data_IF_640254642045
#
_entry.id   IF_640254642045
#
_cell.length_a   1.000
_cell.length_b   1.000
_cell.length_c   1.000
_cell.angle_alpha   90.00
_cell.angle_beta   90.00
_cell.angle_gamma   90.00
#
_symmetry.space_group_name_H-M   'P 1'
#
loop_
_entity.id
_entity.type
_entity.pdbx_description
1 polymer ?
#
# COMPACT_ATOMS: atom_id res chain seq x y z
N UNK A 1 -60.64 14.83 -53.41
CA UNK A 1 -60.09 14.49 -52.26
C UNK A 1 -58.96 14.92 -51.77
N UNK A 2 -58.24 15.51 -51.39
CA UNK A 2 -57.15 16.71 -51.30
C UNK A 2 -56.27 16.20 -49.93
N UNK A 3 -55.12 15.02 -49.89
CA UNK A 3 -54.54 15.34 -49.03
C UNK A 3 -53.92 16.08 -48.21
N UNK A 4 -54.01 16.32 -46.83
CA UNK A 4 -53.41 16.92 -46.01
C UNK A 4 -52.27 17.10 -45.63
N UNK A 5 -51.00 18.28 -46.01
CA UNK A 5 -49.76 17.90 -46.21
C UNK A 5 -49.14 18.00 -44.99
N UNK A 6 -48.51 17.18 -45.18
CA UNK A 6 -48.06 16.85 -43.56
C UNK A 6 -46.87 17.99 -43.04
N UNK A 7 -46.68 18.30 -41.58
CA UNK A 7 -46.03 19.35 -41.16
C UNK A 7 -44.32 18.56 -41.68
N UNK A 8 -43.74 19.79 -41.88
CA UNK A 8 -42.38 19.87 -41.93
C UNK A 8 -41.49 20.24 -40.85
N UNK A 9 -41.03 19.56 -40.42
CA UNK A 9 -40.07 19.58 -38.82
C UNK A 9 -39.05 20.45 -39.43
N UNK A 10 -38.50 21.43 -38.79
CA UNK A 10 -37.94 22.46 -39.02
C UNK A 10 -36.24 21.71 -38.98
N UNK A 11 -35.24 21.76 -40.03
CA UNK A 11 -34.50 20.84 -39.67
C UNK A 11 -33.11 22.05 -39.60
N UNK A 12 -33.14 21.78 -38.25
CA UNK A 12 -32.14 22.44 -37.04
C UNK A 12 -30.47 22.32 -37.80
N UNK A 13 -30.01 22.89 -38.68
CA UNK A 13 -28.52 23.09 -39.50
C UNK A 13 -27.64 23.77 -38.15
N UNK A 14 -27.21 23.13 -37.10
CA UNK A 14 -26.36 23.27 -36.23
C UNK A 14 -25.13 23.02 -37.05
N UNK A 15 -24.22 24.15 -36.87
CA UNK A 15 -22.91 24.38 -37.50
C UNK A 15 -21.57 23.47 -37.12
N UNK A 16 -21.13 22.72 -37.61
CA UNK A 16 -20.23 21.23 -36.95
C UNK A 16 -18.91 22.12 -36.33
N UNK A 17 -18.46 23.07 -37.29
CA UNK A 17 -17.66 23.96 -36.96
C UNK A 17 -17.60 24.53 -35.40
N UNK A 18 -18.82 24.99 -35.41
CA UNK A 18 -18.73 26.03 -34.07
C UNK A 18 -18.79 24.67 -32.94
N UNK A 19 -20.00 23.87 -33.50
CA UNK A 19 -19.68 22.47 -32.33
C UNK A 19 -18.49 21.81 -31.74
N UNK A 20 -17.75 21.80 -32.99
CA UNK A 20 -15.98 21.43 -32.44
C UNK A 20 -15.44 22.60 -31.59
N UNK A 21 -15.78 23.85 -32.24
CA UNK A 21 -14.62 24.51 -31.96
C UNK A 21 -14.99 24.61 -29.99
N UNK A 22 -16.26 24.70 -29.38
CA UNK A 22 -17.22 24.83 -28.21
C UNK A 22 -16.81 23.43 -27.74
N UNK A 23 -16.58 22.46 -27.95
CA UNK A 23 -16.33 21.05 -27.62
C UNK A 23 -14.92 21.25 -27.04
N UNK A 24 -13.67 21.28 -28.06
CA UNK A 24 -12.46 21.66 -27.77
C UNK A 24 -12.03 22.60 -26.47
N UNK A 25 -13.03 23.73 -27.07
CA UNK A 25 -12.42 24.60 -25.73
C UNK A 25 -12.99 24.06 -24.12
N UNK A 26 -14.07 23.69 -24.31
CA UNK A 26 -14.47 23.17 -22.76
C UNK A 26 -13.38 21.86 -22.20
N UNK A 27 -13.27 21.09 -22.90
CA UNK A 27 -12.68 19.83 -22.94
C UNK A 27 -10.94 20.37 -22.85
N UNK A 28 -10.81 21.32 -23.63
CA UNK A 28 -9.40 21.93 -22.75
C UNK A 28 -9.18 22.74 -21.70
N UNK A 29 -9.82 23.16 -21.70
CA UNK A 29 -10.38 24.40 -20.01
C UNK A 29 -10.47 23.31 -19.35
N UNK A 30 -11.32 22.13 -19.06
CA UNK A 30 -11.36 21.14 -18.09
C UNK A 30 -9.97 20.43 -18.01
N UNK A 31 -9.24 19.76 -19.27
CA UNK A 31 -7.92 19.11 -18.85
C UNK A 31 -7.29 20.11 -18.20
N UNK A 32 -6.68 21.46 -18.81
CA UNK A 32 -6.20 22.26 -18.37
C UNK A 32 -6.31 22.50 -16.22
N UNK A 33 -7.64 22.93 -15.60
CA UNK A 33 -7.65 22.97 -14.75
C UNK A 33 -7.40 21.54 -13.73
N UNK A 34 -7.80 20.58 -14.25
CA UNK A 34 -7.39 19.09 -13.46
C UNK A 34 -6.14 19.28 -13.47
N UNK A 35 -5.16 19.08 -14.68
CA UNK A 35 -3.50 19.23 -14.57
C UNK A 35 -3.20 20.21 -13.37
N UNK A 36 -3.63 22.06 -13.73
CA UNK A 36 -3.39 22.63 -13.10
C UNK A 36 -3.71 22.62 -11.20
N UNK A 37 -4.88 21.91 -10.81
CA UNK A 37 -5.41 21.41 -9.52
C UNK A 37 -4.36 20.63 -9.13
N UNK A 38 -4.15 19.28 -10.01
CA UNK A 38 -2.79 18.11 -9.55
C UNK A 38 -1.77 18.57 -9.18
N UNK A 39 -0.75 19.65 -10.00
CA UNK A 39 0.58 20.04 -10.02
C UNK A 39 0.17 21.23 -8.80
N UNK A 40 -0.85 21.79 -8.24
CA UNK A 40 -0.89 22.33 -6.60
C UNK A 40 -0.93 21.63 -5.67
N UNK A 41 -1.77 20.63 -5.99
CA UNK A 41 -2.07 19.68 -4.60
C UNK A 41 -1.08 18.65 -4.93
N UNK A 42 0.15 18.23 -5.96
CA UNK A 42 0.84 17.62 -5.51
C UNK A 42 1.90 17.34 -4.36
N UNK A 43 2.80 18.60 -4.22
CA UNK A 43 3.33 18.88 -3.18
C UNK A 43 2.70 18.12 -1.61
N UNK A 44 1.78 19.01 -1.50
CA UNK A 44 0.82 18.34 -0.18
C UNK A 44 0.39 17.15 -0.18
N UNK A 45 0.16 16.22 -1.10
CA UNK A 45 -0.01 14.72 -1.06
C UNK A 45 1.06 14.16 -0.69
N UNK A 46 2.26 14.30 -1.38
CA UNK A 46 3.52 13.89 -1.38
C UNK A 46 3.58 14.01 0.10
N UNK A 47 3.90 15.43 0.91
CA UNK A 47 3.85 15.69 2.10
C UNK A 47 3.63 15.13 3.30
N UNK A 48 2.04 14.94 3.42
CA UNK A 48 0.53 14.54 3.79
C UNK A 48 1.20 12.67 4.15
N UNK A 49 1.35 11.90 2.63
CA UNK A 49 1.89 10.61 2.55
C UNK A 49 3.40 10.28 3.67
N UNK A 50 4.36 10.83 3.69
CA UNK A 50 5.62 11.44 4.39
C UNK A 50 5.33 11.31 5.51
N UNK A 51 4.12 11.82 6.03
CA UNK A 51 3.53 12.14 7.29
C UNK A 51 2.91 10.91 7.77
N UNK A 52 2.21 10.53 7.20
CA UNK A 52 1.43 9.45 7.34
C UNK A 52 2.14 7.83 7.55
N UNK A 53 3.36 7.97 6.86
CA UNK A 53 4.54 6.73 6.74
C UNK A 53 4.86 6.78 8.12
N UNK A 54 5.69 8.09 8.69
CA UNK A 54 5.80 8.29 9.38
C UNK A 54 5.00 7.56 11.14
N UNK A 55 4.00 7.94 10.86
CA UNK A 55 3.68 7.91 12.23
C UNK A 55 3.20 6.58 12.16
N UNK A 56 2.78 5.71 11.02
CA UNK A 56 2.40 4.50 10.74
C UNK A 56 3.90 3.50 11.23
N UNK A 57 4.88 3.84 11.33
CA UNK A 57 6.46 3.24 11.29
C UNK A 57 6.39 3.05 12.80
N UNK A 58 6.24 4.09 13.26
CA UNK A 58 6.18 4.39 15.14
C UNK A 58 5.05 3.41 16.14
N UNK A 59 3.87 3.19 14.73
CA UNK A 59 3.00 2.47 15.68
C UNK A 59 3.58 1.05 15.23
N UNK A 60 3.61 0.67 14.21
CA UNK A 60 4.13 -0.51 14.05
C UNK A 60 5.56 -2.05 13.82
N UNK A 61 6.25 -0.42 14.57
CA UNK A 61 7.89 -0.73 15.23
C UNK A 61 7.52 -0.34 16.69
N UNK A 62 6.95 -1.22 17.52
CA UNK A 62 7.53 -0.96 19.00
C UNK A 62 8.81 -0.53 19.21
N UNK A 63 9.38 0.19 19.96
CA UNK A 63 10.38 1.04 20.75
C UNK A 63 11.35 1.52 19.55
N UNK A 64 10.85 2.10 18.23
CA UNK A 64 11.37 2.76 17.37
C UNK A 64 11.52 4.56 17.65
N UNK A 65 12.50 5.19 17.99
CA UNK A 65 12.26 6.57 17.89
C UNK A 65 12.84 7.50 16.31
N UNK A 66 13.34 6.71 15.96
CA UNK A 66 14.15 7.27 14.54
C UNK A 66 14.33 6.53 13.45
N UNK A 67 13.88 6.93 12.18
CA UNK A 67 14.00 6.16 10.90
C UNK A 67 14.79 6.19 9.82
N UNK A 68 15.49 5.58 9.30
CA UNK A 68 16.10 5.72 7.76
C UNK A 68 15.88 4.91 6.98
N UNK A 69 15.67 5.55 5.64
CA UNK A 69 14.72 5.17 4.60
C UNK A 69 16.17 4.29 3.98
N UNK A 70 15.87 3.03 2.85
CA UNK A 70 16.49 2.37 1.97
C UNK A 70 15.66 2.06 1.46
N UNK A 71 16.40 1.30 -0.54
CA UNK A 71 16.29 0.85 -1.58
C UNK A 71 16.47 0.02 -1.92
N UNK A 72 15.46 -1.31 -2.13
CA UNK A 72 16.03 -2.71 -2.35
C UNK A 72 16.24 -2.56 -3.51
N UNK A 73 17.15 -2.51 -4.38
CA UNK A 73 17.23 -2.93 -5.79
C UNK A 73 18.32 -4.56 -6.28
N UNK A 74 16.70 -4.84 -7.05
CA UNK A 74 17.65 -6.21 -6.80
C UNK A 74 17.44 -7.06 -5.48
N UNK A 75 18.99 -7.04 -5.47
CA UNK A 75 19.80 -7.90 -4.31
C UNK A 75 20.61 -6.89 -3.32
N UNK A 76 20.96 -5.08 -4.17
CA UNK A 76 21.73 -4.48 -3.24
C UNK A 76 20.67 -3.22 -2.28
N UNK A 77 21.26 -3.16 -1.25
CA UNK A 77 20.47 -2.74 -0.03
C UNK A 77 21.14 -1.03 -0.41
N UNK A 78 20.49 -0.22 -0.67
CA UNK A 78 21.23 1.41 -0.65
C UNK A 78 20.40 2.51 0.14
N UNK A 79 21.32 3.49 0.92
CA UNK A 79 20.61 4.35 1.30
C UNK A 79 19.64 5.15 0.40
N UNK A 80 18.21 5.49 1.23
CA UNK A 80 17.39 6.35 -0.08
C UNK A 80 17.55 7.37 -0.16
N UNK A 81 18.33 8.20 -1.32
CA UNK A 81 18.71 9.57 -1.29
C UNK A 81 16.80 10.19 -1.90
N UNK A 82 16.99 11.19 -1.11
CA UNK A 82 15.17 11.74 -0.94
C UNK A 82 14.84 12.18 -2.78
N UNK A 83 16.33 12.08 -3.60
CA UNK A 83 15.73 13.32 -4.59
C UNK A 83 16.51 12.13 -5.96
N UNK A 84 16.63 11.05 -5.57
CA UNK A 84 16.55 9.76 -6.80
C UNK A 84 15.14 9.38 -6.95
N UNK A 85 14.76 9.52 -7.84
CA UNK A 85 13.23 8.47 -8.40
C UNK A 85 14.59 7.04 -8.86
N UNK A 86 14.48 6.51 -7.75
CA UNK A 86 15.50 4.83 -7.39
C UNK A 86 13.85 3.63 -7.72
N UNK A 87 14.16 2.87 -8.78
CA UNK A 87 13.69 1.51 -9.15
C UNK A 87 14.06 0.92 -8.00
N UNK A 88 13.17 0.40 -7.31
CA UNK A 88 12.99 -0.81 -6.04
C UNK A 88 11.87 -0.70 -5.43
N UNK A 89 12.14 -1.68 -4.40
CA UNK A 89 11.30 -1.68 -2.59
C UNK A 89 12.23 -0.90 -2.16
N UNK A 90 10.92 0.19 -1.36
CA UNK A 90 11.22 1.19 -0.45
C UNK A 90 11.44 0.14 0.72
N UNK A 91 12.12 0.27 2.01
CA UNK A 91 12.11 -0.06 3.41
C UNK A 91 12.52 0.91 3.99
N UNK A 92 11.87 0.72 5.28
CA UNK A 92 12.10 1.62 6.15
C UNK A 92 12.58 0.90 7.49
N UNK A 93 13.68 1.37 8.14
CA UNK A 93 14.11 0.68 8.85
C UNK A 93 14.17 1.87 10.57
N UNK A 94 13.58 1.09 11.45
CA UNK A 94 12.99 1.95 12.66
C UNK A 94 13.96 1.49 13.97
N UNK A 95 15.10 2.33 14.38
CA UNK A 95 15.81 2.65 15.75
C UNK A 95 15.61 2.53 16.91
N UNK A 96 16.00 1.94 17.70
CA UNK A 96 15.40 2.55 19.35
C UNK A 96 16.47 3.67 19.67
N UNK A 97 16.57 4.23 21.10
CA UNK A 97 17.37 4.62 21.50
C UNK A 97 18.56 4.85 21.98
N UNK A 98 19.34 3.33 21.84
CA UNK A 98 20.57 2.78 21.27
C UNK A 98 21.08 2.74 20.10
N UNK A 99 20.19 3.39 18.59
CA UNK A 99 20.78 3.03 17.63
C UNK A 99 20.41 1.68 17.70
N UNK A 100 20.14 0.69 17.76
CA UNK A 100 20.00 -0.53 17.57
C UNK A 100 18.55 -0.88 16.24
N UNK A 101 18.64 -1.93 15.69
CA UNK A 101 17.71 -1.97 14.63
C UNK A 101 16.51 -2.26 15.35
N UNK A 102 15.14 -1.64 15.55
CA UNK A 102 14.17 -2.02 16.82
C UNK A 102 13.23 -3.19 15.41
N UNK A 103 13.19 -2.81 14.41
CA UNK A 103 12.62 -3.42 12.73
C UNK A 103 12.09 -2.90 11.94
N UNK A 104 11.61 -3.40 10.95
CA UNK A 104 11.52 -3.19 9.69
C UNK A 104 10.33 -3.01 8.95
N UNK A 105 10.47 -2.03 8.35
CA UNK A 105 8.78 -1.91 8.04
C UNK A 105 8.39 -1.76 6.25
N UNK A 106 7.77 -2.34 5.82
CA UNK A 106 7.55 -2.91 4.56
C UNK A 106 6.10 -1.71 3.77
N UNK A 107 6.25 -1.23 3.05
CA UNK A 107 4.79 -1.01 2.07
C UNK A 107 4.24 -2.31 1.27
N UNK A 108 3.05 -2.59 1.50
CA UNK A 108 2.12 -3.73 0.79
C UNK A 108 0.67 -3.23 0.14
N UNK A 109 0.73 -3.14 -0.78
CA UNK A 109 -0.81 -3.10 -1.81
C UNK A 109 -1.58 -4.56 -2.58
N UNK A 110 -2.41 -4.95 -2.36
CA UNK A 110 -3.26 -4.95 -2.96
C UNK A 110 -4.96 -5.11 -3.05
N UNK A 111 -5.43 -5.34 -4.48
CA UNK A 111 -7.05 -5.04 -5.02
C UNK A 111 -8.09 -5.59 -3.90
N UNK A 112 -8.20 -4.83 -2.82
CA UNK A 112 -9.38 -4.73 -1.77
C UNK A 112 -10.82 -5.58 -2.42
N UNK A 113 -12.05 -5.16 -1.90
CA UNK A 113 -13.26 -5.32 -2.35
C UNK A 113 -13.60 -4.07 -3.33
N UNK A 114 -13.56 -2.78 -3.05
CA UNK A 114 -13.27 -1.67 -3.53
C UNK A 114 -12.59 -0.90 -4.13
N UNK A 115 -11.53 -0.71 -3.65
CA UNK A 115 -10.26 -0.11 -4.25
C UNK A 115 -9.19 -0.88 -3.80
N UNK A 116 -7.65 -0.67 -3.83
CA UNK A 116 -6.62 -0.86 -3.98
C UNK A 116 -6.41 -0.63 -2.14
N UNK A 117 -6.16 -1.62 -1.18
CA UNK A 117 -5.82 -1.38 0.12
C UNK A 117 -3.96 -1.56 -0.12
N UNK A 118 -3.66 -0.03 0.85
CA UNK A 118 -2.01 -0.27 0.92
C UNK A 118 -1.91 -0.13 2.42
N UNK A 119 -1.34 -1.28 3.07
CA UNK A 119 -0.54 -0.94 4.57
C UNK A 119 0.91 -0.96 4.43
N UNK A 120 0.97 -0.74 5.65
CA UNK A 120 2.21 -0.35 6.15
C UNK A 120 2.43 -1.65 7.70
N UNK A 121 3.99 -3.04 7.02
CA UNK A 121 3.61 -3.66 7.85
C UNK A 121 5.24 -3.76 8.68
N UNK A 122 5.77 -4.14 9.97
CA UNK A 122 7.06 -4.70 10.17
C UNK A 122 7.08 -5.69 10.44
N UNK A 123 8.38 -6.19 10.19
CA UNK A 123 8.73 -7.23 9.80
C UNK A 123 10.29 -7.36 11.11
N UNK A 124 10.17 -8.23 12.48
CA UNK A 124 11.14 -8.25 13.09
C UNK A 124 12.27 -9.46 12.95
N UNK A 125 13.42 -9.15 12.72
CA UNK A 125 14.42 -10.22 11.92
C UNK A 125 14.54 -11.01 13.76
N UNK A 126 14.60 -10.67 14.93
CA UNK A 126 14.94 -11.43 15.95
C UNK A 126 13.75 -12.65 15.90
N UNK A 127 12.51 -12.29 16.14
CA UNK A 127 11.49 -13.80 15.76
C UNK A 127 11.35 -14.05 14.12
N UNK A 128 12.13 -13.38 12.75
CA UNK A 128 11.44 -13.66 11.87
C UNK A 128 10.23 -13.67 11.44
N UNK A 129 9.56 -13.07 12.38
CA UNK A 129 7.54 -12.63 12.42
C UNK A 129 7.30 -11.00 11.77
N UNK A 130 6.31 -11.17 11.67
CA UNK A 130 5.44 -9.96 11.09
C UNK A 130 4.81 -9.34 12.65
N UNK A 131 5.17 -7.97 13.06
CA UNK A 131 4.62 -7.49 14.40
C UNK A 131 3.63 -6.83 14.36
N UNK A 132 3.06 -6.00 13.25
CA UNK A 132 2.28 -5.63 13.21
C UNK A 132 1.64 -4.53 11.60
N UNK A 133 0.63 -4.36 11.47
CA UNK A 133 0.29 -3.64 9.97
C UNK A 133 -0.84 -2.15 10.75
N UNK A 134 -0.50 -1.21 9.98
CA UNK A 134 -1.12 -0.29 9.51
C UNK A 134 -1.64 0.37 8.31
N UNK A 135 -2.87 0.62 7.97
CA UNK A 135 -3.97 0.47 7.12
C UNK A 135 -3.29 1.93 6.22
N UNK A 136 -2.51 2.59 5.20
CA UNK A 136 -2.34 4.00 4.98
C UNK A 136 -3.06 4.03 4.14
N UNK A 137 -4.16 3.47 3.35
CA UNK A 137 -4.68 3.60 2.75
C UNK A 137 -5.86 2.69 1.99
N UNK A 138 -7.11 2.74 2.26
CA UNK A 138 -8.44 1.98 1.47
C UNK A 138 -9.44 2.96 1.30
N UNK A 139 -10.30 2.09 0.69
CA UNK A 139 -11.72 2.66 0.05
C UNK A 139 -13.09 1.80 0.46
N UNK A 140 -12.56 0.82 1.63
CA UNK A 140 -13.23 -0.38 1.55
C UNK A 140 -14.96 -0.08 2.63
N UNK A 141 -15.79 -0.69 2.54
CA UNK A 141 -16.73 -0.39 3.09
C UNK A 141 -17.08 0.06 4.33
N UNK A 142 -17.82 0.84 4.84
CA UNK A 142 -17.43 0.82 6.44
C UNK A 142 -18.39 0.25 6.92
N UNK A 143 -17.73 0.20 8.38
CA UNK A 143 -18.45 -0.73 9.25
C UNK A 143 -18.17 -2.64 8.32
N UNK A 144 -17.92 -2.72 7.51
CA UNK A 144 -17.42 -4.10 7.15
C UNK A 144 -16.20 -4.34 6.64
N UNK A 145 -15.52 -3.89 5.23
CA UNK A 145 -14.16 -4.21 5.21
C UNK A 145 -13.77 -2.79 5.81
N UNK A 146 -13.90 -1.66 6.55
CA UNK A 146 -12.72 -1.16 7.07
C UNK A 146 -12.40 -1.66 8.70
N UNK A 147 -13.02 -2.32 8.66
CA UNK A 147 -12.37 -3.14 10.41
C UNK A 147 -10.92 -3.66 10.11
N UNK A 148 -10.66 -4.01 8.94
CA UNK A 148 -9.28 -4.63 8.44
C UNK A 148 -8.38 -3.50 9.56
N UNK A 149 -9.02 -2.38 9.83
CA UNK A 149 -8.06 -1.01 10.14
C UNK A 149 -7.98 -0.86 11.86
N UNK A 150 -9.42 -1.63 12.17
CA UNK A 150 -10.04 -0.79 13.36
C UNK A 150 -10.25 -2.56 14.20
N UNK A 151 -10.42 -3.49 14.09
CA UNK A 151 -11.07 -4.55 14.68
C UNK A 151 -9.72 -5.28 15.46
N UNK A 152 -9.58 -5.38 16.88
CA UNK A 152 -8.85 -5.47 17.65
C UNK A 152 -8.30 -7.27 17.11
N UNK A 153 -9.44 -7.76 17.32
CA UNK A 153 -8.97 -9.50 16.73
C UNK A 153 -8.54 -9.74 15.78
N UNK A 154 -8.59 -8.55 14.45
CA UNK A 154 -8.11 -8.98 13.52
C UNK A 154 -6.93 -8.58 13.55
N UNK A 155 -6.78 -7.28 13.96
CA UNK A 155 -5.31 -6.80 14.19
C UNK A 155 -3.88 -7.84 14.96
N UNK A 156 -4.51 -8.79 16.36
CA UNK A 156 -3.77 -9.43 16.83
C UNK A 156 -2.97 -10.63 16.25
N UNK A 157 -4.01 -10.97 14.54
CA UNK A 157 -3.07 -11.81 14.01
C UNK A 157 -1.53 -11.50 13.44
N UNK A 158 -1.49 -10.05 13.70
CA UNK A 158 0.20 -9.53 13.30
C UNK A 158 0.54 -9.59 14.33
N UNK A 159 0.30 -9.98 15.88
CA UNK A 159 1.54 -9.71 16.89
C UNK A 159 2.55 -10.40 16.97
N UNK A 160 2.43 -11.54 16.25
CA UNK A 160 3.75 -12.68 15.82
C UNK A 160 3.33 -13.45 14.85
N UNK A 161 3.07 -13.00 13.48
CA UNK A 161 2.52 -13.99 12.21
C UNK A 161 3.59 -14.36 11.86
N UNK A 162 4.03 -15.43 11.61
CA UNK A 162 5.28 -15.74 11.02
C UNK A 162 5.25 -15.92 9.60
N UNK A 163 6.88 -15.25 9.63
CA UNK A 163 7.40 -14.95 8.05
C UNK A 163 8.75 -15.24 7.98
N UNK A 164 9.07 -16.76 8.62
CA UNK A 164 10.46 -17.59 8.45
C UNK A 164 10.41 -17.82 7.11
N UNK A 165 12.03 -17.70 6.71
CA UNK A 165 12.54 -18.30 5.27
C UNK A 165 12.34 -19.43 5.58
N UNK A 166 12.34 -20.74 4.46
CA UNK A 166 12.86 -21.95 4.07
C UNK A 166 14.19 -21.99 4.21
N UNK A 167 14.58 -23.31 4.53
CA UNK A 167 15.79 -24.03 4.38
C UNK A 167 16.68 -23.25 3.59
N UNK A 168 16.29 -22.83 2.79
CA UNK A 168 16.86 -22.88 1.31
C UNK A 168 17.31 -21.16 1.67
N UNK A 169 16.61 -20.28 2.27
CA UNK A 169 16.48 -18.84 2.56
C UNK A 169 15.68 -18.13 0.89
N UNK A 170 14.94 -18.99 0.09
CA UNK A 170 14.67 -18.92 -0.84
C UNK A 170 12.89 -17.67 -0.74
N UNK A 171 12.65 -18.27 0.19
CA UNK A 171 11.03 -17.57 -0.02
C UNK A 171 10.55 -18.05 1.64
N UNK A 172 9.23 -17.65 2.21
CA UNK A 172 9.04 -18.07 3.20
C UNK A 172 8.60 -19.59 3.55
N UNK A 173 9.01 -20.14 4.40
CA UNK A 173 8.73 -21.39 4.80
C UNK A 173 7.57 -22.04 4.50
N UNK A 174 6.30 -20.86 5.04
CA UNK A 174 5.30 -21.43 5.10
C UNK A 174 4.12 -20.07 4.26
N UNK A 175 3.48 -19.95 3.43
CA UNK A 175 2.59 -19.23 2.52
C UNK A 175 1.28 -18.14 3.52
N UNK A 176 1.92 -17.57 3.93
CA UNK A 176 1.04 -16.42 4.51
C UNK A 176 -0.54 -16.69 4.09
N UNK A 177 -1.31 -16.74 4.48
CA UNK A 177 -2.83 -17.27 4.36
C UNK A 177 -3.62 -16.70 5.03
N UNK A 178 -4.86 -16.41 4.31
CA UNK A 178 -6.22 -16.00 5.45
C UNK A 178 -7.35 -16.99 5.53
N UNK A 179 -7.75 -17.80 6.75
CA UNK A 179 -8.81 -18.43 6.59
C UNK A 179 -9.99 -17.76 7.14
N UNK A 180 -11.07 -18.98 6.95
CA UNK A 180 -12.24 -18.50 7.51
C UNK A 180 -11.97 -18.17 8.76
N UNK A 181 -13.10 -17.25 9.38
CA UNK A 181 -13.24 -16.65 10.83
C UNK A 181 -13.51 -17.99 11.91
N UNK A 182 -12.42 -17.94 12.86
CA UNK A 182 -12.49 -18.96 14.02
C UNK A 182 -11.92 -20.02 13.65
N UNK A 183 -11.15 -20.03 12.35
CA UNK A 183 -10.17 -21.38 11.76
C UNK A 183 -8.79 -21.19 11.94
N UNK A 184 -8.60 -20.35 12.46
CA UNK A 184 -6.82 -19.99 12.77
C UNK A 184 -5.96 -20.94 13.24
N UNK A 185 -5.14 -21.98 12.81
CA UNK A 185 -4.53 -22.87 13.59
C UNK A 185 -2.89 -22.97 13.82
N UNK A 186 -3.00 -22.47 12.80
CA UNK A 186 -1.22 -22.37 12.62
C UNK A 186 -0.59 -20.28 12.83
N UNK A 187 0.39 -20.45 13.13
CA UNK A 187 0.92 -18.93 13.01
C UNK A 187 0.96 -18.10 12.00
N UNK A 188 1.61 -18.70 10.79
CA UNK A 188 0.99 -17.97 9.13
C UNK A 188 0.10 -17.83 8.89
N UNK A 189 -1.32 -18.19 9.59
CA UNK A 189 -2.55 -17.75 9.23
C UNK A 189 -2.57 -16.70 9.64
N UNK A 190 -3.70 -16.28 8.87
CA UNK A 190 -4.60 -14.71 9.43
C UNK A 190 -6.37 -15.12 9.69
N UNK A 191 -6.89 -14.90 10.78
CA UNK A 191 -8.18 -14.91 10.87
C UNK A 191 -8.65 -14.17 10.50
N UNK A 192 -9.77 -14.49 9.31
CA UNK A 192 -10.51 -13.73 9.00
C UNK A 192 -11.75 -12.76 9.05
N UNK A 193 -12.27 -11.73 9.20
CA UNK A 193 -12.93 -10.95 9.54
C UNK A 193 -14.30 -11.54 8.73
N UNK A 194 -15.59 -12.23 9.63
CA UNK A 194 -17.08 -12.27 9.26
C UNK A 194 -17.25 -11.19 8.42
N UNK A 195 -17.89 -11.88 7.13
CA UNK A 195 -18.48 -10.49 6.40
C UNK A 195 -17.32 -9.51 5.81
N UNK A 196 -15.69 -9.62 5.43
CA UNK A 196 -14.80 -9.00 5.17
C UNK A 196 -13.92 -9.71 4.48
N UNK A 197 -14.07 -10.89 3.70
CA UNK A 197 -13.66 -11.89 3.65
C UNK A 197 -12.65 -11.59 2.42
N UNK A 198 -12.95 -10.59 1.44
CA UNK A 198 -12.12 -10.10 0.29
C UNK A 198 -11.00 -9.41 1.24
N UNK A 199 -11.47 -8.42 1.79
CA UNK A 199 -10.37 -7.01 2.45
C UNK A 199 -9.22 -8.07 3.21
N UNK A 200 -10.11 -8.81 4.23
CA UNK A 200 -8.73 -9.81 4.89
C UNK A 200 -7.79 -11.23 3.92
N UNK A 201 -8.49 -11.43 3.10
CA UNK A 201 -7.73 -12.01 1.86
C UNK A 201 -6.74 -11.24 0.87
N UNK A 202 -7.07 -9.97 0.78
CA UNK A 202 -6.30 -9.28 -0.26
C UNK A 202 -5.23 -8.79 1.10
N UNK A 203 -5.11 -8.51 2.95
CA UNK A 203 -4.61 -8.10 3.22
C UNK A 203 -3.47 -9.38 3.41
N UNK A 204 -4.02 -10.36 3.88
CA UNK A 204 -3.23 -12.22 3.69
C UNK A 204 -2.17 -12.30 2.44
N UNK A 205 -2.78 -11.70 1.38
CA UNK A 205 -1.79 -11.83 0.22
C UNK A 205 -0.78 -10.93 -0.48
N UNK A 206 -0.84 -9.49 0.07
CA UNK A 206 0.03 -8.51 -0.04
C UNK A 206 1.05 -8.91 1.08
N UNK A 207 0.63 -9.83 1.79
CA UNK A 207 1.95 -9.86 3.10
C UNK A 207 2.50 -10.76 2.68
N UNK A 208 1.82 -12.45 2.22
CA UNK A 208 2.80 -13.24 1.19
C UNK A 208 3.11 -12.68 0.13
N UNK A 209 2.98 -12.24 -0.59
CA UNK A 209 3.69 -11.68 -1.75
C UNK A 209 4.69 -10.88 -1.56
N UNK A 210 4.81 -9.74 -0.40
CA UNK A 210 5.68 -8.99 -0.47
C UNK A 210 6.79 -9.39 0.01
N UNK A 211 6.37 -10.10 1.08
CA UNK A 211 7.31 -10.73 2.32
C UNK A 211 8.07 -12.29 1.30
N UNK A 212 7.75 -13.02 0.52
CA UNK A 212 8.03 -14.18 -0.60
C UNK A 212 9.02 -12.96 -1.23
N UNK A 213 8.84 -11.69 -2.16
CA UNK A 213 9.47 -11.42 -2.69
C UNK A 213 11.11 -10.94 -2.01
N UNK A 214 10.47 -9.69 -0.78
CA UNK A 214 11.64 -8.75 -0.16
C UNK A 214 12.38 -9.39 0.83
N UNK A 215 11.60 -10.72 1.83
CA UNK A 215 12.48 -10.91 2.85
C UNK A 215 13.65 -11.34 2.35
N UNK A 216 13.68 -12.97 1.14
CA UNK A 216 14.87 -13.46 1.08
C UNK A 216 16.34 -12.23 0.74
N UNK A 217 15.89 -11.31 0.42
CA UNK A 217 17.21 -10.50 0.13
C UNK A 217 17.34 -9.70 0.97
N UNK A 218 16.66 -9.59 2.00
CA UNK A 218 16.73 -8.47 3.04
C UNK A 218 17.34 -9.32 4.06
N UNK A 219 17.01 -10.57 4.46
CA UNK A 219 17.49 -11.35 5.37
C UNK A 219 19.11 -11.33 4.95
N UNK A 220 20.12 -11.41 3.91
CA UNK A 220 20.94 -11.55 3.70
C UNK A 220 21.60 -10.22 4.13
N UNK A 221 21.11 -9.22 4.07
CA UNK A 221 21.56 -7.89 4.11
C UNK A 221 21.53 -7.56 5.58
N UNK A 222 20.85 -7.95 6.48
CA UNK A 222 20.91 -7.08 7.92
C UNK A 222 21.76 -6.30 7.98
N UNK A 223 23.18 -6.93 8.11
CA UNK A 223 24.29 -6.15 9.16
C UNK A 223 24.51 -4.79 7.90
N UNK A 224 23.76 -4.88 6.68
CA UNK A 224 24.06 -3.40 6.48
C UNK A 224 22.82 -2.37 6.82
N UNK A 225 22.07 -3.01 7.54
CA UNK A 225 21.06 -1.91 8.26
C UNK A 225 21.57 -1.83 9.89
N UNK A 226 22.24 -2.57 10.29
CA UNK A 226 23.18 -2.44 11.42
C UNK A 226 24.56 -1.63 11.59
N UNK A 227 25.19 -1.63 10.13
CA UNK A 227 26.10 -0.65 10.65
C UNK A 227 26.12 0.47 9.78
N UNK A 228 24.65 1.00 9.67
CA UNK A 228 25.34 2.67 9.37
C UNK A 228 25.30 3.56 10.38
N UNK A 229 25.63 3.23 11.11
CA UNK A 229 26.14 4.44 12.54
C UNK A 229 27.60 4.71 12.29
N UNK A 230 27.92 5.79 11.62
CA UNK A 230 28.90 6.55 11.66
C UNK A 230 29.60 6.75 10.13
N UNK A 231 29.47 7.56 8.89
CA UNK A 231 30.12 8.24 8.84
C UNK A 231 29.38 9.50 8.19
#
# INVERSE_FOLDING_TARGET
MSQPAAPQTPVVNTPAGAMLRTLSLVAGLSGFLVVLAYQLTEPLIEENKRIAIERALFKVIPGAVSRRDFMLDGTTITPADSDKAATGTRIYAGYDDQDQLAGIALEAAAQGYQDVIRILYSYDPACECIRGIEVLKMAETPGIGDKIAKDPAFLQNFEALDARLDASGSGLAHAIISVKHGSKTESWQIDAISGATISSKAVARMLNDTSQQVLPHLTRQLEQLHGSAGE
#
